data_IF_643796540050
#
_entry.id   IF_643796540050
#
_cell.length_a   1.000
_cell.length_b   1.000
_cell.length_c   1.000
_cell.angle_alpha   90.00
_cell.angle_beta   90.00
_cell.angle_gamma   90.00
#
_symmetry.space_group_name_H-M   'P 1'
#
loop_
_entity.id
_entity.type
_entity.pdbx_description
1 polymer ?
#
# COMPACT_ATOMS: atom_id res chain seq x y z
N UNK A 1 0.72 0.61 -1.58
CA UNK A 1 1.80 0.34 -0.52
C UNK A 1 1.66 -0.63 0.25
N UNK A 2 3.05 -1.17 0.27
CA UNK A 2 2.87 -2.76 1.78
C UNK A 2 3.78 -2.84 1.90
N UNK A 3 4.00 -2.61 3.61
CA UNK A 3 4.16 -2.25 4.54
C UNK A 3 4.76 -4.10 5.31
N UNK A 4 5.50 -3.96 5.61
CA UNK A 4 6.42 -5.36 6.45
C UNK A 4 6.53 -5.08 7.95
N UNK A 5 5.77 -5.45 8.78
CA UNK A 5 6.41 -5.53 10.03
C UNK A 5 6.40 -6.47 11.12
N UNK A 6 7.56 -6.76 11.49
CA UNK A 6 7.96 -7.91 12.80
C UNK A 6 8.08 -7.86 13.90
N UNK A 7 7.01 -8.35 14.35
CA UNK A 7 7.37 -8.30 16.32
C UNK A 7 7.80 -9.01 16.75
N UNK A 8 8.93 -9.35 17.29
CA UNK A 8 9.73 -10.44 18.13
C UNK A 8 9.57 -10.36 19.61
N UNK A 9 9.10 -11.55 20.31
CA UNK A 9 8.72 -11.21 21.51
C UNK A 9 10.52 -11.97 22.40
N UNK A 10 10.37 -11.59 23.67
CA UNK A 10 11.36 -12.06 24.65
C UNK A 10 11.45 -13.28 24.48
N UNK A 11 10.18 -14.32 24.48
CA UNK A 11 10.07 -15.25 24.44
C UNK A 11 10.06 -16.10 23.26
N UNK A 12 10.72 -15.66 22.46
CA UNK A 12 11.55 -15.94 20.62
C UNK A 12 10.62 -16.32 19.60
N UNK A 13 9.14 -15.85 19.76
CA UNK A 13 7.84 -15.73 18.84
C UNK A 13 8.09 -14.97 18.11
N UNK A 14 7.96 -14.68 16.74
CA UNK A 14 7.81 -13.76 15.56
C UNK A 14 6.41 -13.71 15.14
N UNK A 15 5.75 -12.22 15.36
CA UNK A 15 4.62 -12.31 14.81
C UNK A 15 4.78 -11.20 13.50
N UNK A 16 4.44 -11.67 12.16
CA UNK A 16 4.71 -10.69 10.80
C UNK A 16 3.14 -10.54 10.73
N UNK A 17 2.91 -8.49 10.64
CA UNK A 17 2.06 -8.12 9.77
C UNK A 17 2.58 -7.23 9.05
N UNK A 18 1.58 -7.73 8.04
CA UNK A 18 1.07 -7.47 6.66
C UNK A 18 0.43 -6.14 6.31
N UNK A 19 1.36 -4.70 6.70
CA UNK A 19 0.30 -3.45 6.08
C UNK A 19 0.40 -3.24 4.78
N UNK A 20 -0.68 -3.49 3.88
CA UNK A 20 -0.30 -3.16 2.55
C UNK A 20 -2.19 -2.93 1.74
N UNK A 21 -1.76 -2.43 0.69
CA UNK A 21 -3.19 -2.45 0.01
C UNK A 21 -3.39 -3.49 -1.04
N UNK A 22 -3.65 -4.78 -0.65
CA UNK A 22 -4.02 -6.18 -1.61
C UNK A 22 -5.20 -5.43 -2.69
N UNK A 23 -4.52 -6.31 -3.70
CA UNK A 23 -5.88 -6.95 -4.51
C UNK A 23 -6.22 -5.41 -5.33
N UNK A 24 -7.74 -5.27 -5.49
CA UNK A 24 -8.86 -3.95 -6.50
C UNK A 24 -8.41 -2.81 -5.91
N UNK A 25 -8.30 -2.92 -4.41
CA UNK A 25 -8.24 -1.37 -3.75
C UNK A 25 -7.00 -0.54 -4.14
N UNK A 26 -5.59 -1.36 -4.92
CA UNK A 26 -5.08 -0.69 -5.71
C UNK A 26 -5.52 0.32 -6.47
N UNK A 27 -6.34 -0.62 -7.26
CA UNK A 27 -6.53 0.21 -8.54
C UNK A 27 -7.63 1.10 -8.21
N UNK A 28 -8.10 1.27 -7.53
CA UNK A 28 -9.31 2.74 -6.71
C UNK A 28 -8.15 3.47 -6.36
N UNK A 29 -6.92 3.37 -5.47
CA UNK A 29 -6.09 4.58 -5.22
C UNK A 29 -5.30 4.49 -6.58
N UNK A 30 -5.49 4.07 -7.19
CA UNK A 30 -4.72 4.62 -8.74
C UNK A 30 -5.71 5.36 -9.60
N UNK A 31 -7.24 5.11 -9.19
CA UNK A 31 -8.01 5.75 -10.12
C UNK A 31 -8.27 7.63 -9.39
N UNK A 32 -7.90 7.18 -8.26
CA UNK A 32 -8.04 8.96 -7.43
C UNK A 32 -7.05 10.05 -7.26
N UNK A 33 -5.53 8.84 -7.55
CA UNK A 33 -4.64 9.70 -7.93
C UNK A 33 -4.72 10.69 -9.22
N UNK A 34 -4.81 9.32 -10.22
CA UNK A 34 -5.36 9.89 -11.78
C UNK A 34 -6.30 11.07 -11.88
N UNK A 35 -7.54 10.63 -10.89
CA UNK A 35 -7.94 11.75 -11.14
C UNK A 35 -7.46 12.98 -10.64
N UNK A 36 -6.82 13.26 -9.40
CA UNK A 36 -5.68 14.19 -9.17
C UNK A 36 -4.91 14.85 -10.22
N UNK A 37 -4.16 14.21 -10.76
CA UNK A 37 -3.04 14.67 -11.44
C UNK A 37 -3.60 15.25 -12.76
N UNK A 38 -4.77 15.01 -13.18
CA UNK A 38 -5.23 15.75 -14.48
C UNK A 38 -4.82 15.39 -15.92
N UNK A 39 -4.78 15.65 -17.22
CA UNK A 39 -4.84 15.39 -18.04
C UNK A 39 -3.29 16.54 -18.72
N UNK A 40 -2.37 15.84 -19.00
CA UNK A 40 -1.27 16.28 -19.84
C UNK A 40 -2.06 16.64 -21.48
N UNK A 41 -2.10 17.87 -21.23
CA UNK A 41 -2.11 18.47 -22.54
C UNK A 41 -0.85 19.07 -22.98
N UNK A 42 -0.53 18.05 -24.02
CA UNK A 42 0.64 18.51 -24.99
C UNK A 42 0.11 19.62 -25.95
N UNK A 43 0.80 20.88 -25.98
CA UNK A 43 1.12 21.75 -27.12
C UNK A 43 1.51 21.34 -28.50
#
# INVERSE_FOLDING_TARGET
>A
METLEFVIYPDGRVQEKVTGIIGASCAEVTAAIEAQLGRVVSV
#
